data_IF_324348370901
#
_entry.id   IF_324348370901
#
_cell.length_a   1.000
_cell.length_b   1.000
_cell.length_c   1.000
_cell.angle_alpha   90.00
_cell.angle_beta   90.00
_cell.angle_gamma   90.00
#
_symmetry.space_group_name_H-M   'P 1'
#
loop_
_entity.id
_entity.type
_entity.pdbx_description
1 polymer ?
#
# COMPACT_ATOMS: atom_id res chain seq x y z
N UNK A 1 2.90 30.28 18.95
CA UNK A 1 3.21 28.54 18.14
C UNK A 1 4.06 27.98 18.64
N UNK A 2 3.76 26.46 19.62
CA UNK A 2 4.26 25.60 20.10
C UNK A 2 4.03 24.48 18.98
N UNK A 3 6.04 24.15 18.36
CA UNK A 3 5.72 23.08 17.75
C UNK A 3 6.05 22.06 18.62
N UNK A 4 4.49 21.09 18.15
CA UNK A 4 4.60 19.79 19.04
C UNK A 4 5.75 19.12 18.76
N UNK A 5 6.87 18.86 19.13
CA UNK A 5 7.89 17.90 19.26
C UNK A 5 7.59 16.16 19.45
N UNK A 6 7.07 15.38 18.12
CA UNK A 6 6.79 14.14 18.45
C UNK A 6 8.20 13.52 18.99
N UNK A 7 8.08 13.34 20.71
CA UNK A 7 8.95 12.37 20.84
C UNK A 7 8.40 10.93 20.76
N UNK A 8 9.50 10.50 20.33
CA UNK A 8 9.81 8.83 19.37
C UNK A 8 9.65 7.92 21.09
N UNK A 9 8.57 8.07 21.15
CA UNK A 9 8.28 6.75 23.27
C UNK A 9 8.66 5.52 21.92
N UNK A 10 9.71 4.64 22.24
CA UNK A 10 9.36 3.62 21.32
C UNK A 10 8.86 2.39 22.32
N UNK A 11 7.69 2.43 22.47
CA UNK A 11 7.13 1.53 23.48
C UNK A 11 6.17 0.60 21.94
N UNK A 12 6.03 -0.67 22.16
CA UNK A 12 4.94 -1.11 21.23
C UNK A 12 3.64 -1.11 21.87
N UNK A 13 2.77 -0.88 20.66
CA UNK A 13 1.09 -0.76 20.45
C UNK A 13 0.72 -1.62 20.83
N UNK A 14 -0.07 -1.20 22.27
CA UNK A 14 -0.66 -2.24 23.53
C UNK A 14 -1.85 -2.31 22.35
N UNK A 15 -2.51 -3.44 23.25
CA UNK A 15 -3.44 -3.71 22.48
C UNK A 15 -4.71 -2.91 22.91
N UNK A 16 -4.71 -2.46 24.38
CA UNK A 16 -5.32 -1.18 24.58
C UNK A 16 -5.34 0.60 23.59
N UNK A 17 -4.29 0.21 23.32
CA UNK A 17 -3.94 1.26 22.32
C UNK A 17 -4.63 1.20 20.79
N UNK A 18 -4.75 0.33 20.37
CA UNK A 18 -5.57 -0.70 19.35
C UNK A 18 -7.05 -0.06 19.62
N UNK A 19 -7.29 -0.70 20.81
CA UNK A 19 -8.71 -0.80 21.18
C UNK A 19 -9.78 0.50 20.50
N UNK A 20 -8.79 1.85 20.90
CA UNK A 20 -8.99 3.19 21.07
C UNK A 20 -9.12 3.90 19.43
N UNK A 21 -8.49 3.03 18.64
CA UNK A 21 -8.43 2.94 16.85
C UNK A 21 -10.17 3.23 16.47
N UNK A 22 -10.77 3.58 15.78
CA UNK A 22 -11.66 3.82 15.05
C UNK A 22 -11.82 2.92 13.87
N UNK A 23 -10.97 3.79 13.03
CA UNK A 23 -10.65 3.58 11.89
C UNK A 23 -9.20 2.98 11.49
N UNK A 24 -9.26 2.18 10.76
CA UNK A 24 -7.74 1.06 10.24
C UNK A 24 -7.60 1.50 8.95
N UNK A 25 -6.92 2.16 8.49
CA UNK A 25 -6.10 2.70 7.24
C UNK A 25 -4.83 1.32 6.86
N UNK A 26 -5.10 0.80 6.07
CA UNK A 26 -4.58 -0.25 5.26
C UNK A 26 -3.79 -0.07 3.40
N UNK A 27 -2.53 -0.10 3.41
CA UNK A 27 -2.32 -0.26 1.91
C UNK A 27 -2.22 -1.89 1.33
N UNK A 28 -2.23 -1.46 0.55
CA UNK A 28 -2.87 -3.21 -0.49
C UNK A 28 -1.33 -3.83 -0.55
N UNK A 29 -0.76 -3.69 -1.78
CA UNK A 29 0.23 -3.94 -1.99
C UNK A 29 1.68 -4.28 -1.19
N UNK A 30 2.11 -5.08 -0.90
CA UNK A 30 3.26 -5.70 0.14
C UNK A 30 2.35 -5.09 1.66
N UNK A 31 1.57 -4.97 1.99
CA UNK A 31 0.57 -4.88 3.07
C UNK A 31 -0.23 -6.17 3.30
N UNK A 32 -1.10 -5.94 2.28
CA UNK A 32 -2.43 -7.14 2.73
C UNK A 32 -2.03 -7.96 1.72
N UNK A 33 -1.17 -7.55 0.56
CA UNK A 33 -1.36 -8.66 -0.26
C UNK A 33 0.07 -8.87 -0.69
N UNK A 34 0.41 -10.38 -1.25
CA UNK A 34 2.13 -10.39 -2.17
C UNK A 34 1.52 -10.22 -3.70
N UNK A 35 1.72 -9.41 -4.48
CA UNK A 35 1.20 -8.86 -5.55
C UNK A 35 2.42 -9.09 -6.61
N UNK A 36 3.38 -9.09 -5.76
CA UNK A 36 4.81 -8.94 -6.78
C UNK A 36 4.84 -9.70 -8.03
N UNK A 37 4.10 -10.96 -7.77
CA UNK A 37 4.00 -12.22 -9.11
C UNK A 37 3.59 -11.94 -10.13
N UNK A 38 2.35 -11.32 -9.92
CA UNK A 38 1.03 -10.68 -10.61
C UNK A 38 1.65 -9.15 -11.58
N UNK A 39 2.46 -8.81 -10.94
CA UNK A 39 2.97 -7.01 -11.43
C UNK A 39 4.47 -7.50 -12.27
N UNK A 40 5.00 -8.48 -11.87
CA UNK A 40 6.16 -9.04 -12.49
C UNK A 40 5.64 -9.65 -13.74
N UNK A 41 4.45 -10.51 -14.03
CA UNK A 41 4.14 -11.08 -15.52
C UNK A 41 3.55 -10.39 -16.05
N UNK A 42 2.55 -9.05 -15.39
CA UNK A 42 2.04 -8.57 -16.46
C UNK A 42 3.30 -7.55 -17.11
N UNK A 43 4.19 -6.72 -16.52
CA UNK A 43 4.95 -6.37 -16.78
C UNK A 43 6.07 -6.82 -17.80
N UNK A 44 6.41 -7.88 -17.95
CA UNK A 44 7.30 -8.95 -18.47
C UNK A 44 6.47 -9.46 -20.14
N UNK A 45 5.11 -9.68 -19.97
CA UNK A 45 4.33 -9.27 -21.17
C UNK A 45 3.89 -8.31 -21.60
N UNK A 46 4.11 -7.14 -20.88
CA UNK A 46 4.43 -5.77 -21.95
C UNK A 46 5.76 -5.75 -22.47
N UNK A 47 6.57 -5.79 -21.55
CA UNK A 47 8.20 -5.62 -22.13
C UNK A 47 8.11 -6.32 -22.97
N UNK A 48 7.89 -8.16 -23.39
CA UNK A 48 7.92 -8.62 -24.71
C UNK A 48 7.36 -8.14 -25.89
N UNK A 49 5.67 -7.98 -25.35
CA UNK A 49 4.88 -7.44 -26.58
C UNK A 49 5.12 -6.12 -27.49
N UNK A 50 6.45 -5.43 -26.79
CA UNK A 50 7.13 -4.03 -27.15
C UNK A 50 8.50 -4.31 -27.51
N UNK A 51 9.05 -5.58 -27.25
CA UNK A 51 9.75 -6.28 -27.72
C UNK A 51 11.55 -5.58 -27.37
N UNK A 52 10.84 -5.40 -25.81
CA UNK A 52 12.12 -5.27 -24.51
C UNK A 52 12.25 -5.57 -24.30
N UNK A 53 13.53 -5.67 -23.11
CA UNK A 53 14.30 -6.83 -22.49
C UNK A 53 13.31 -6.92 -21.07
N UNK A 54 13.33 -7.94 -20.78
CA UNK A 54 12.84 -8.41 -19.48
C UNK A 54 13.61 -8.44 -17.80
N UNK A 55 12.49 -8.04 -17.01
CA UNK A 55 12.90 -7.57 -15.80
C UNK A 55 12.88 -8.99 -14.84
N UNK A 56 13.34 -9.03 -13.74
CA UNK A 56 13.53 -9.79 -12.82
C UNK A 56 12.52 -9.93 -11.66
N UNK A 57 11.68 -10.69 -10.58
CA UNK A 57 10.86 -10.03 -9.79
C UNK A 57 11.65 -9.25 -9.02
N UNK A 58 12.62 -9.81 -8.62
CA UNK A 58 13.04 -9.23 -7.11
C UNK A 58 13.52 -7.48 -7.82
N UNK A 59 13.75 -7.11 -8.97
CA UNK A 59 13.52 -5.46 -9.20
C UNK A 59 12.29 -4.98 -9.66
N UNK A 60 11.37 -5.87 -9.85
CA UNK A 60 9.85 -5.50 -9.74
C UNK A 60 9.67 -4.89 -8.39
N UNK A 61 9.78 -6.05 -7.34
CA UNK A 61 9.66 -5.24 -5.80
C UNK A 61 10.36 -4.13 -5.32
N UNK A 62 11.23 -3.83 -6.12
CA UNK A 62 12.09 -2.45 -5.82
C UNK A 62 11.26 -1.07 -6.77
N UNK A 63 10.63 -1.83 -7.33
CA UNK A 63 9.57 -0.33 -8.16
C UNK A 63 8.49 -0.35 -8.00
N UNK A 64 7.60 -1.17 -6.82
CA UNK A 64 6.60 -1.32 -6.97
C UNK A 64 5.97 -0.31 -5.67
N UNK A 65 4.78 0.38 -5.44
CA UNK A 65 4.04 0.93 -4.21
C UNK A 65 4.39 2.96 -5.00
N UNK A 66 4.67 2.72 -5.90
CA UNK A 66 4.62 4.39 -6.41
C UNK A 66 3.66 5.06 -7.27
N UNK A 67 3.06 3.73 -7.35
CA UNK A 67 1.74 4.24 -8.48
C UNK A 67 2.05 3.69 -10.06
N UNK A 68 1.26 3.13 -10.76
CA UNK A 68 1.69 2.52 -11.96
C UNK A 68 2.37 2.99 -13.09
N UNK A 69 2.37 4.59 -13.21
CA UNK A 69 3.06 5.69 -14.06
C UNK A 69 4.48 5.42 -13.53
N UNK A 70 5.03 5.51 -11.95
CA UNK A 70 6.32 5.61 -11.95
C UNK A 70 6.66 4.17 -12.06
N UNK A 71 5.96 3.11 -12.30
CA UNK A 71 6.46 1.77 -11.83
C UNK A 71 7.14 1.57 -13.47
N UNK A 72 5.77 1.87 -13.95
CA UNK A 72 6.64 1.98 -15.86
C UNK A 72 7.38 2.88 -16.45
N UNK A 73 8.06 3.88 -15.32
CA UNK A 73 9.20 4.55 -15.61
C UNK A 73 10.44 4.33 -15.01
N UNK A 74 10.53 3.48 -13.81
CA UNK A 74 11.23 3.47 -13.26
C UNK A 74 12.08 1.86 -13.78
N UNK A 75 10.95 0.92 -14.63
CA UNK A 75 11.08 -0.14 -15.72
C UNK A 75 12.19 0.40 -16.85
N UNK A 76 11.64 1.57 -17.49
CA UNK A 76 12.16 1.94 -18.47
C UNK A 76 13.67 2.93 -18.53
N UNK A 77 13.67 3.16 -17.05
CA UNK A 77 14.91 4.00 -17.09
C UNK A 77 16.11 3.26 -16.28
N UNK A 78 15.52 1.62 -15.96
CA UNK A 78 16.80 0.40 -15.91
C UNK A 78 17.36 -0.04 -16.90
N UNK A 79 15.81 -0.14 -17.81
CA UNK A 79 16.44 -1.06 -19.35
C UNK A 79 17.51 0.21 -20.43
N UNK A 80 16.74 1.56 -20.55
CA UNK A 80 16.70 2.34 -21.28
C UNK A 80 18.18 3.37 -20.99
N UNK A 81 17.85 4.10 -19.82
CA UNK A 81 18.84 5.21 -19.03
C UNK A 81 17.87 6.36 -19.14
N UNK A 82 17.77 7.25 -20.39
CA UNK A 82 17.09 7.94 -20.67
C UNK A 82 15.43 7.49 -21.45
N UNK A 83 14.20 7.96 -20.77
CA UNK A 83 13.02 7.10 -21.24
C UNK A 83 12.27 8.74 -21.28
N UNK A 84 11.94 8.75 -22.84
CA UNK A 84 11.08 9.48 -23.76
C UNK A 84 9.40 9.18 -22.93
N UNK A 85 8.99 10.54 -23.40
CA UNK A 85 6.92 10.46 -22.97
C UNK A 85 6.39 9.54 -23.81
N UNK A 86 6.56 9.68 -24.66
CA UNK A 86 5.81 8.28 -25.64
C UNK A 86 6.43 6.80 -25.31
N UNK A 87 7.35 6.51 -25.13
CA UNK A 87 8.18 5.10 -24.37
C UNK A 87 7.10 4.67 -23.42
N UNK A 88 7.22 5.93 -22.46
CA UNK A 88 6.34 5.55 -21.13
C UNK A 88 4.94 5.29 -21.10
N UNK A 89 4.33 6.15 -21.81
CA UNK A 89 2.62 6.23 -22.16
C UNK A 89 2.42 5.24 -22.76
N UNK A 90 3.27 4.28 -24.15
CA UNK A 90 3.23 3.11 -24.49
C UNK A 90 3.57 1.85 -23.64
N UNK A 91 4.49 1.61 -22.35
CA UNK A 91 4.56 1.01 -21.40
C UNK A 91 3.11 0.87 -20.57
N UNK A 92 3.12 2.50 -20.46
CA UNK A 92 1.50 2.46 -19.43
C UNK A 92 0.31 1.48 -20.13
N UNK A 93 0.26 2.03 -21.09
CA UNK A 93 -1.13 1.97 -21.86
C UNK A 93 -0.89 0.17 -21.65
N UNK A 94 0.09 -0.35 -22.47
CA UNK A 94 0.56 -1.66 -22.80
C UNK A 94 0.24 -2.67 -21.43
N UNK A 95 0.98 -2.13 -20.24
CA UNK A 95 0.80 -2.66 -18.91
C UNK A 95 -0.54 -2.80 -18.19
N UNK A 96 -1.66 -1.34 -18.33
CA UNK A 96 -2.75 -1.37 -17.58
C UNK A 96 -3.53 -2.18 -18.72
N UNK A 97 -3.64 -2.54 -19.96
CA UNK A 97 -4.11 -3.82 -20.86
C UNK A 97 -4.21 -4.66 -20.07
N UNK A 98 -2.65 -5.30 -19.99
CA UNK A 98 -2.49 -6.64 -19.32
C UNK A 98 -3.25 -7.17 -18.21
N UNK A 99 -2.53 -6.10 -17.53
CA UNK A 99 -2.41 -6.36 -15.82
C UNK A 99 -4.35 -5.93 -15.43
N UNK A 100 -4.77 -5.52 -16.18
CA UNK A 100 -6.09 -5.25 -15.29
C UNK A 100 -6.96 -5.97 -15.99
N UNK A 101 -6.57 -6.86 -17.06
CA UNK A 101 -7.41 -8.10 -17.72
C UNK A 101 -7.20 -9.20 -16.54
N UNK A 102 -6.72 -9.53 -15.70
CA UNK A 102 -6.64 -10.55 -14.80
C UNK A 102 -5.32 -10.08 -13.71
N UNK A 103 -5.64 -9.33 -12.76
CA UNK A 103 -4.87 -8.59 -11.88
C UNK A 103 -4.55 -9.42 -10.40
N UNK A 104 -5.14 -10.42 -10.88
CA UNK A 104 -5.16 -11.53 -9.11
C UNK A 104 -4.82 -12.84 -9.48
N UNK A 105 -4.05 -13.49 -10.09
CA UNK A 105 -3.61 -14.74 -10.29
C UNK A 105 -2.63 -15.71 -9.37
N UNK A 106 -1.79 -15.28 -8.99
CA UNK A 106 -0.72 -15.51 -7.97
C UNK A 106 -0.93 -14.77 -6.53
N UNK A 107 -1.39 -13.59 -7.02
CA UNK A 107 -1.86 -11.99 -5.86
C UNK A 107 -2.55 -13.48 -4.12
N UNK A 108 -1.70 -13.11 -3.28
CA UNK A 108 -2.62 -14.18 -2.12
C UNK A 108 -2.68 -13.13 -0.98
N UNK A 109 -3.22 -13.28 -0.19
CA UNK A 109 -3.20 -11.95 1.35
C UNK A 109 -1.77 -13.01 2.18
N UNK A 110 -0.90 -11.88 2.84
CA UNK A 110 -0.44 -12.02 3.48
C UNK A 110 -0.36 -13.03 4.86
N UNK A 111 0.09 -13.83 5.50
CA UNK A 111 0.17 -14.42 6.82
C UNK A 111 -0.13 -13.99 7.79
N UNK A 112 -1.37 -13.67 8.51
CA UNK A 112 -1.89 -12.83 9.54
C UNK A 112 -3.13 -11.97 8.84
N UNK A 113 -3.42 -11.83 7.74
CA UNK A 113 -3.99 -10.83 7.61
C UNK A 113 -5.55 -11.08 7.83
N UNK A 114 -6.04 -12.16 7.48
CA UNK A 114 -7.53 -12.26 7.20
C UNK A 114 -7.88 -12.98 9.02
N UNK A 115 -6.90 -13.07 10.08
CA UNK A 115 -7.25 -13.01 11.45
C UNK A 115 -7.21 -11.71 11.88
N UNK A 116 -6.10 -10.92 11.34
CA UNK A 116 -6.73 -9.14 11.93
C UNK A 116 -7.51 -8.98 11.10
N UNK A 117 -8.03 -8.67 10.04
CA UNK A 117 -9.18 -8.39 9.53
C UNK A 117 -10.63 -8.93 10.21
N UNK A 118 -10.64 -10.24 10.81
CA UNK A 118 -11.89 -10.60 11.44
C UNK A 118 -11.98 -10.19 12.56
N UNK A 119 -10.59 -10.14 13.32
CA UNK A 119 -11.03 -9.49 14.78
C UNK A 119 -11.63 -7.64 14.41
N UNK A 120 -10.88 -7.09 13.85
CA UNK A 120 -10.74 -5.59 13.63
C UNK A 120 -12.80 -5.59 13.42
N UNK A 121 -13.05 -6.44 12.36
CA UNK A 121 -14.62 -6.73 12.34
C UNK A 121 -15.69 -7.06 13.60
N UNK A 122 -14.97 -7.51 14.42
CA UNK A 122 -15.44 -7.82 15.60
C UNK A 122 -15.62 -6.87 16.40
N UNK A 123 -13.91 -6.25 16.56
CA UNK A 123 -14.20 -4.61 17.31
C UNK A 123 -15.17 -3.83 16.53
N UNK A 124 -15.65 -4.16 15.42
CA UNK A 124 -16.35 -2.94 15.19
C UNK A 124 -15.87 -1.49 14.32
N UNK A 125 -14.49 -1.82 13.90
CA UNK A 125 -13.82 -1.29 12.84
C UNK A 125 -14.20 -0.66 12.62
N UNK A 126 -14.00 0.46 11.54
CA UNK A 126 -13.91 0.86 10.39
C UNK A 126 -12.94 0.59 9.67
N UNK A 127 -12.83 -0.23 8.39
CA UNK A 127 -11.84 -0.99 7.34
C UNK A 127 -11.73 -0.12 6.20
N UNK A 128 -10.28 0.74 5.99
CA UNK A 128 -10.45 1.52 4.42
C UNK A 128 -8.88 1.14 3.76
N UNK A 129 -9.45 -0.05 2.79
CA UNK A 129 -7.54 -0.23 1.78
C UNK A 129 -7.64 1.50 1.40
N UNK A 130 -6.18 1.89 1.54
CA UNK A 130 -5.69 2.96 0.56
C UNK A 130 -4.54 2.99 0.33
N UNK A 131 -4.46 3.01 -1.04
CA UNK A 131 -3.32 2.24 -2.20
C UNK A 131 -3.04 3.13 -3.10
N UNK A 132 -1.47 3.10 -3.53
CA UNK A 132 -1.26 3.86 -5.09
C UNK A 132 -1.81 3.24 -6.11
N UNK A 133 -1.99 2.27 -6.07
CA UNK A 133 -2.78 1.34 -7.32
C UNK A 133 -3.73 2.11 -7.58
N UNK A 134 -3.90 2.55 -9.18
CA UNK A 134 -5.48 2.72 -9.39
C UNK A 134 -6.89 1.80 -8.35
N UNK A 135 -8.21 2.41 -8.45
CA UNK A 135 -8.68 2.10 -7.56
C UNK A 135 -9.42 0.46 -8.49
N UNK A 136 -9.51 0.81 -9.60
CA UNK A 136 -10.75 -0.40 -10.15
C UNK A 136 -9.51 -1.74 -10.57
N UNK A 137 -8.29 -1.92 -10.87
CA UNK A 137 -7.70 -2.92 -9.94
C UNK A 137 -7.51 -3.75 -9.06
N UNK A 138 -7.25 -2.31 -8.01
CA UNK A 138 -7.26 -2.68 -6.37
C UNK A 138 -8.62 -3.33 -5.82
N UNK A 139 -9.68 -3.05 -6.03
CA UNK A 139 -11.25 -3.29 -5.90
C UNK A 139 -11.21 -4.92 -6.47
N UNK A 140 -10.82 -5.11 -7.37
CA UNK A 140 -10.30 -6.79 -8.30
C UNK A 140 -10.00 -7.03 -7.96
N UNK A 141 -8.64 -6.64 -6.99
CA UNK A 141 -8.03 -7.80 -6.21
C UNK A 141 -8.78 -7.98 -4.75
N UNK A 142 -9.49 -7.19 -3.88
CA UNK A 142 -10.24 -7.06 -3.26
C UNK A 142 -11.42 -8.21 -2.90
N UNK A 143 -11.74 -8.07 -4.38
CA UNK A 143 -12.89 -9.06 -4.70
C UNK A 143 -12.58 -10.13 -5.14
N UNK A 144 -11.59 -10.71 -6.11
CA UNK A 144 -10.55 -11.88 -6.27
C UNK A 144 -10.35 -12.68 -5.20
N UNK A 145 -10.42 -11.91 -3.79
CA UNK A 145 -9.52 -12.76 -2.85
C UNK A 145 -10.54 -12.71 -1.73
N UNK A 146 -11.79 -12.70 -2.05
CA UNK A 146 -13.30 -12.59 -0.68
C UNK A 146 -12.85 -11.51 0.16
N UNK A 147 -11.81 -10.53 0.07
CA UNK A 147 -12.22 -9.73 0.87
C UNK A 147 -12.90 -8.67 1.44
N UNK A 148 -13.33 -8.05 -0.14
CA UNK A 148 -14.79 -7.12 -0.31
C UNK A 148 -15.65 -6.94 1.07
N UNK A 149 -15.87 -7.87 1.80
CA UNK A 149 -16.61 -7.46 2.99
C UNK A 149 -16.01 -7.19 4.48
N UNK A 150 -15.02 -6.97 4.28
CA UNK A 150 -14.13 -6.83 5.16
C UNK A 150 -14.11 -5.05 5.38
N UNK A 151 -13.76 -4.47 4.27
CA UNK A 151 -13.14 -2.73 3.54
C UNK A 151 -14.66 -2.20 3.62
N UNK A 152 -15.09 -0.77 4.31
CA UNK A 152 -15.89 0.10 4.04
C UNK A 152 -15.77 0.46 3.17
N UNK A 153 -14.54 0.65 2.91
CA UNK A 153 -14.45 1.78 1.17
C UNK A 153 -12.96 1.01 1.15
N UNK A 154 -12.85 1.24 -0.64
CA UNK A 154 -11.35 0.75 -1.26
C UNK A 154 -10.59 2.21 -2.01
N UNK A 155 -9.69 3.26 -1.57
CA UNK A 155 -9.41 4.16 -2.27
C UNK A 155 -8.53 4.00 -2.96
N UNK A 156 -8.51 4.20 -4.50
CA UNK A 156 -6.98 3.47 -5.33
C UNK A 156 -6.56 5.18 -5.39
N UNK A 157 -5.45 4.95 -5.81
CA UNK A 157 -4.27 6.33 -6.19
C UNK A 157 -4.60 7.17 -7.30
N UNK A 158 -5.63 6.90 -7.88
CA UNK A 158 -6.90 7.63 -9.08
C UNK A 158 -7.87 8.34 -8.60
N UNK A 159 -8.16 8.17 -7.26
CA UNK A 159 -9.33 8.86 -6.74
C UNK A 159 -9.33 10.54 -6.00
N UNK A 160 -8.23 10.65 -5.61
CA UNK A 160 -7.61 12.19 -5.70
C UNK A 160 -6.36 12.71 -7.00
N UNK A 161 -6.20 14.07 -6.96
CA UNK A 161 -4.96 14.91 -7.57
C UNK A 161 -3.87 14.20 -7.12
N UNK A 162 -3.82 13.80 -5.87
CA UNK A 162 -2.59 13.35 -4.52
C UNK A 162 -2.65 12.37 -4.30
N UNK A 163 -1.53 11.50 -4.22
CA UNK A 163 -1.60 10.01 -3.40
C UNK A 163 -0.29 9.86 -2.47
N UNK A 164 -0.04 8.90 -1.67
CA UNK A 164 1.10 8.28 -1.03
C UNK A 164 2.16 9.10 -1.67
N UNK A 165 3.22 9.79 -1.00
CA UNK A 165 3.19 10.22 0.15
C UNK A 165 2.63 11.70 0.66
N UNK A 166 1.38 11.80 0.18
CA UNK A 166 0.48 13.07 -0.16
C UNK A 166 -0.28 13.14 0.87
N UNK A 167 -0.82 13.27 2.32
CA UNK A 167 -1.47 12.36 3.20
C UNK A 167 -3.59 12.99 2.42
N UNK A 168 -3.26 13.45 1.89
CA UNK A 168 -4.77 13.68 1.12
C UNK A 168 -5.57 12.45 1.15
N UNK A 169 -5.37 11.25 0.69
CA UNK A 169 -5.88 10.01 0.93
C UNK A 169 -6.50 10.13 2.22
N UNK A 170 -5.41 10.16 3.67
CA UNK A 170 -5.82 9.88 5.26
C UNK A 170 -6.53 10.63 5.32
N UNK A 171 -6.34 11.82 5.17
CA UNK A 171 -7.27 13.02 5.63
C UNK A 171 -8.73 12.85 4.92
N UNK A 172 -8.98 12.40 4.04
CA UNK A 172 -10.20 12.33 3.38
C UNK A 172 -11.18 11.03 4.17
N UNK A 173 -10.23 9.76 4.55
CA UNK A 173 -11.04 8.93 5.32
C UNK A 173 -11.41 9.84 7.32
N UNK A 174 -10.42 10.68 7.61
CA UNK A 174 -11.11 11.24 8.61
C UNK A 174 -12.22 12.58 8.51
N UNK A 175 -11.74 12.89 7.64
CA UNK A 175 -13.17 13.89 7.20
C UNK A 175 -14.46 13.22 7.10
N UNK A 176 -14.52 11.80 6.26
CA UNK A 176 -15.66 11.42 5.83
C UNK A 176 -16.40 10.20 6.90
N UNK A 177 -15.37 9.81 8.06
CA UNK A 177 -15.61 9.60 8.73
C UNK A 177 -16.18 9.84 10.19
N UNK A 178 -15.89 11.26 10.37
CA UNK A 178 -16.07 12.25 11.21
C UNK A 178 -14.81 11.74 12.79
N UNK A 179 -14.09 11.36 12.63
CA UNK A 179 -13.41 11.17 13.64
C UNK A 179 -11.99 11.84 13.85
N UNK A 180 -11.48 12.08 15.39
CA UNK A 180 -10.22 12.71 15.40
C UNK A 180 -9.13 11.72 15.01
N UNK A 181 -7.59 12.45 14.40
CA UNK A 181 -6.81 12.13 13.80
C UNK A 181 -6.56 10.84 14.58
N UNK A 182 -6.33 10.73 16.23
CA UNK A 182 -5.92 9.74 17.17
C UNK A 182 -6.62 8.56 17.14
N UNK A 183 -7.69 8.64 16.50
CA UNK A 183 -8.48 7.47 16.34
C UNK A 183 -8.35 6.51 15.15
N UNK A 184 -7.84 7.14 14.15
CA UNK A 184 -7.23 6.62 12.87
C UNK A 184 -5.37 6.10 12.97
N UNK A 185 -5.93 4.53 12.36
CA UNK A 185 -4.48 4.21 12.51
C UNK A 185 -4.23 3.83 10.67
N UNK A 186 -3.18 3.93 10.29
CA UNK A 186 -2.27 3.73 9.14
C UNK A 186 -1.60 2.46 9.26
N UNK A 187 -1.95 1.17 8.58
CA UNK A 187 -0.74 0.19 8.50
C UNK A 187 -0.79 -0.18 6.75
N UNK A 188 1.03 -0.23 6.89
CA UNK A 188 1.86 0.17 5.50
C UNK A 188 2.98 -0.81 5.70
N UNK A 189 3.35 -0.73 4.61
CA UNK A 189 5.04 -1.58 4.36
C UNK A 189 6.13 -0.35 3.42
N UNK A 190 5.65 0.71 3.51
CA UNK A 190 6.75 1.70 2.57
C UNK A 190 6.88 2.87 3.36
N UNK A 191 7.87 3.99 2.66
CA UNK A 191 7.73 5.11 3.19
C UNK A 191 7.16 5.76 2.45
N UNK A 192 5.94 5.75 1.52
CA UNK A 192 4.83 6.59 0.74
C UNK A 192 3.96 6.12 2.60
N UNK A 193 3.64 5.59 3.06
CA UNK A 193 3.05 5.25 4.17
C UNK A 193 2.85 5.56 5.59
N UNK A 194 4.08 5.61 6.01
CA UNK A 194 5.19 6.26 6.90
C UNK A 194 4.82 8.15 6.65
N UNK A 195 5.31 8.55 5.81
CA UNK A 195 5.27 9.76 5.16
C UNK A 195 3.59 10.30 4.90
N UNK A 196 2.89 9.87 4.39
CA UNK A 196 1.41 10.11 4.40
C UNK A 196 1.09 10.13 5.62
N UNK A 197 1.19 8.86 6.50
CA UNK A 197 0.44 9.50 7.96
C UNK A 197 1.41 10.07 8.80
N UNK A 198 2.51 10.52 8.34
CA UNK A 198 2.97 11.21 9.22
C UNK A 198 2.57 13.28 9.36
N UNK A 199 2.61 13.51 7.55
CA UNK A 199 2.01 14.65 7.22
C UNK A 199 0.65 14.79 7.71
N UNK A 200 -0.58 13.81 7.90
CA UNK A 200 -1.69 13.79 8.14
C UNK A 200 -1.72 13.46 9.65
N UNK A 201 -0.33 13.66 10.77
CA UNK A 201 -0.84 13.37 11.96
C UNK A 201 -1.58 12.36 12.29
N UNK A 202 -1.18 11.36 11.58
CA UNK A 202 -2.04 10.14 11.53
C UNK A 202 -0.63 8.64 12.56
N UNK A 203 -1.05 7.67 13.94
CA UNK A 203 -0.36 6.60 13.87
C UNK A 203 -0.26 6.01 12.56
N UNK A 204 1.04 5.31 12.17
CA UNK A 204 1.55 4.24 11.55
C UNK A 204 2.65 3.16 11.98
N UNK A 205 1.54 2.16 11.62
CA UNK A 205 2.37 1.34 11.85
C UNK A 205 2.53 0.26 10.48
N UNK A 206 3.77 -0.08 10.22
CA UNK A 206 4.81 -1.26 8.94
C UNK A 206 4.36 -2.59 9.78
N UNK A 207 4.48 -3.24 8.63
CA UNK A 207 5.03 -4.77 8.48
C UNK A 207 6.13 -4.78 7.69
N UNK A 208 7.01 -6.10 8.10
CA UNK A 208 8.13 -5.82 7.70
C UNK A 208 8.74 -6.97 6.21
N UNK A 209 7.93 -7.43 6.24
CA UNK A 209 7.92 -8.63 4.60
C UNK A 209 7.41 -7.56 3.84
N UNK A 210 6.83 -6.51 3.99
CA UNK A 210 6.85 -5.93 2.45
C UNK A 210 7.72 -5.08 1.33
N UNK A 211 7.73 -4.25 0.60
CA UNK A 211 8.64 -3.92 -0.58
C UNK A 211 9.34 -3.12 -0.01
N UNK A 212 8.67 -1.54 0.08
CA UNK A 212 9.56 -0.65 0.27
C UNK A 212 10.93 -0.05 -0.59
N UNK A 213 10.73 -0.38 -1.39
CA UNK A 213 11.54 -0.06 -2.84
C UNK A 213 12.96 -0.31 -2.62
N UNK A 214 13.09 -1.80 -1.82
CA UNK A 214 14.17 -2.26 -1.80
C UNK A 214 15.36 -1.47 -0.27
N UNK A 215 14.58 -0.62 0.56
CA UNK A 215 15.07 -0.25 1.30
C UNK A 215 14.66 -0.68 2.89
N UNK A 216 15.94 -0.63 3.80
CA UNK A 216 15.54 -1.24 5.02
C UNK A 216 13.82 0.07 5.87
N UNK A 217 12.91 -0.50 5.86
CA UNK A 217 11.80 0.45 6.54
C UNK A 217 11.90 0.88 7.99
N UNK A 218 13.02 0.38 8.68
CA UNK A 218 13.73 1.22 9.98
C UNK A 218 13.81 2.49 9.46
N UNK A 219 14.46 2.67 8.08
CA UNK A 219 14.81 4.10 7.88
C UNK A 219 13.77 5.34 7.94
N UNK A 220 12.91 5.08 7.42
CA UNK A 220 11.60 5.23 7.33
C UNK A 220 11.00 6.04 8.97
N UNK A 221 11.35 5.57 9.87
CA UNK A 221 11.05 5.63 11.45
C UNK A 221 9.69 5.92 11.79
N UNK A 222 8.87 4.48 11.88
CA UNK A 222 7.69 4.29 11.54
C UNK A 222 7.35 4.16 13.34
N UNK A 223 6.12 4.40 13.31
CA UNK A 223 6.09 4.54 14.72
C UNK A 223 6.22 2.75 15.62
N UNK A 224 5.87 1.99 15.20
CA UNK A 224 6.29 0.24 15.21
C UNK A 224 6.46 -0.23 13.80
N UNK A 225 7.25 -1.03 13.92
CA UNK A 225 7.42 -2.38 12.75
C UNK A 225 6.88 -4.08 13.78
N UNK A 226 6.15 -4.99 12.53
CA UNK A 226 5.55 -5.56 13.11
C UNK A 226 6.43 -7.11 12.07
N UNK A 227 6.55 -8.16 12.27
CA UNK A 227 6.58 -9.39 11.51
C UNK A 227 5.41 -9.79 10.82
N UNK A 228 4.24 -9.33 11.27
CA UNK A 228 2.91 -10.40 11.33
C UNK A 228 1.85 -9.18 12.08
N UNK A 229 0.44 -8.83 11.53
CA UNK A 229 -0.42 -8.27 11.81
C UNK A 229 -0.99 -8.99 13.54
N UNK A 230 -0.82 -10.12 13.68
CA UNK A 230 -1.27 -10.79 14.77
C UNK A 230 -0.70 -10.40 15.91
N UNK A 231 0.76 -10.44 15.91
CA UNK A 231 1.63 -9.35 16.98
C UNK A 231 0.72 -8.72 17.67
N UNK A 232 -0.36 -7.59 16.86
CA UNK A 232 -1.29 -6.53 17.24
C UNK A 232 -2.14 -7.11 18.31
N UNK A 233 -2.71 -8.24 18.21
CA UNK A 233 -3.48 -9.04 18.82
C UNK A 233 -3.22 -9.65 19.81
N UNK A 234 -2.19 -9.61 20.84
CA UNK A 234 -1.74 -10.76 21.81
C UNK A 234 -1.78 -12.18 22.02
N UNK A 235 -1.93 -12.28 20.83
CA UNK A 235 -2.31 -14.20 20.74
C UNK A 235 -1.55 -14.87 20.93
#
# INVERSE_FOLDING_TARGET
>A
MRSHAFVYLGGRMSIAQLDTRQVILFDLDGTLVDSATDLYRAMNMSLNALQLPLVTLEQVRTWVGKGTAVFCNSVLSHLMGEVHPEQQQQLLNTFLEIYNADPCIDTQPFPGIIEFLEWAKVQQKILVCVTNKPEQPARAIVEALEMQHYFDDVIGGDRFEERKPHPRQLLHCVEHYQVEKSQVLMIGDSSNDVEAARRAGIDCIVVSYGYNHGEPIANCQPQQIVDNLTELLNI
#
